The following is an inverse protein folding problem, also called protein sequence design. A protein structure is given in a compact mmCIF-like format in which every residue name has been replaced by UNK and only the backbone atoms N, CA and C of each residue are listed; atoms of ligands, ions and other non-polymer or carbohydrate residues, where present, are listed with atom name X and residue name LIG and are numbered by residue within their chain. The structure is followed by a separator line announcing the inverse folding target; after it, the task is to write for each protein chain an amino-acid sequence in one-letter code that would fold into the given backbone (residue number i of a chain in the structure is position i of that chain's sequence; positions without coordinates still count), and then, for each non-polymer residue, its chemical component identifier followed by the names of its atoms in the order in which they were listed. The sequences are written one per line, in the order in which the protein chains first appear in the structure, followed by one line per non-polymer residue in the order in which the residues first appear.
data_IF_007514649832
#
_entry.id   IF_007514649832
#
_cell.length_a   1.000
_cell.length_b   1.000
_cell.length_c   1.000
_cell.angle_alpha   90.00
_cell.angle_beta   90.00
_cell.angle_gamma   90.00
#
_symmetry.space_group_name_H-M   'P 1'
#
loop_
_entity.id
_entity.type
_entity.pdbx_description
1 polymer ?
#
# COMPACT_ATOMS: atom_id res chain seq x y z
N UNK A 1 15.03 -12.19 -3.61
CA UNK A 1 15.95 -11.29 -2.47
C UNK A 1 16.29 -10.05 -2.03
N UNK A 2 16.22 -9.47 -1.12
CA UNK A 2 16.23 -8.28 -0.69
C UNK A 2 17.73 -7.52 -1.12
N UNK A 3 17.55 -6.19 -1.81
CA UNK A 3 18.77 -5.66 -1.96
C UNK A 3 19.38 -5.70 -1.08
N UNK A 4 19.24 -5.61 0.34
CA UNK A 4 20.18 -4.84 1.38
C UNK A 4 21.12 -6.22 1.87
N UNK A 5 19.73 -7.55 1.77
CA UNK A 5 20.58 -8.53 2.08
C UNK A 5 21.85 -9.08 0.88
N UNK A 6 20.92 -8.98 -0.72
CA UNK A 6 22.16 -8.98 -1.73
C UNK A 6 23.76 -8.12 -1.12
N UNK A 7 23.47 -6.97 -1.24
CA UNK A 7 24.59 -6.22 -0.91
C UNK A 7 25.45 -6.60 0.03
N UNK A 8 24.94 -6.93 1.55
CA UNK A 8 25.45 -7.25 2.53
C UNK A 8 26.25 -8.78 2.48
N UNK A 9 25.45 -9.72 1.89
CA UNK A 9 26.28 -11.17 1.18
C UNK A 9 26.86 -11.02 -0.08
N UNK A 10 27.27 -10.35 -0.91
CA UNK A 10 27.63 -10.19 -2.13
C UNK A 10 28.64 -11.27 -2.42
N UNK A 11 29.46 -11.47 -1.49
CA UNK A 11 30.67 -12.38 -1.72
C UNK A 11 30.09 -13.96 -1.16
N UNK A 12 29.12 -13.83 -0.71
CA UNK A 12 28.34 -15.83 -0.64
C UNK A 12 27.64 -15.61 -1.70
N UNK A 13 26.99 -14.70 -2.24
CA UNK A 13 26.05 -14.76 -3.94
C UNK A 13 26.54 -15.37 -4.80
N UNK A 14 28.12 -14.22 -4.80
CA UNK A 14 29.36 -14.54 -6.38
C UNK A 14 29.55 -15.90 -5.85
N UNK A 15 30.51 -16.40 -4.68
CA UNK A 15 30.79 -17.81 -4.62
C UNK A 15 29.84 -19.25 -4.62
N UNK A 16 28.29 -19.00 -4.75
CA UNK A 16 27.33 -19.56 -4.72
C UNK A 16 26.88 -19.64 -6.09
N UNK A 17 27.15 -18.47 -7.13
CA UNK A 17 26.24 -18.61 -8.42
C UNK A 17 27.46 -17.81 -9.61
N UNK A 18 28.46 -17.20 -9.38
CA UNK A 18 29.39 -17.14 -10.89
C UNK A 18 29.11 -18.70 -11.95
N UNK A 19 29.42 -19.34 -11.73
CA UNK A 19 29.30 -20.21 -12.59
C UNK A 19 27.95 -20.98 -12.77
N UNK A 20 27.13 -20.65 -12.26
CA UNK A 20 25.49 -21.62 -12.02
C UNK A 20 24.85 -21.28 -12.59
N UNK A 21 24.39 -22.12 -13.36
CA UNK A 21 22.82 -22.19 -14.31
C UNK A 21 21.74 -21.43 -13.32
N UNK A 22 21.75 -21.02 -12.75
CA UNK A 22 20.60 -20.97 -11.27
C UNK A 22 20.28 -18.94 -10.97
N UNK A 23 22.04 -19.15 -11.92
CA UNK A 23 22.31 -16.89 -11.59
C UNK A 23 21.43 -16.56 -12.27
N UNK A 24 20.43 -17.11 -13.27
CA UNK A 24 19.69 -16.06 -13.49
C UNK A 24 18.00 -16.15 -13.27
N UNK A 25 17.75 -17.07 -11.97
CA UNK A 25 16.45 -16.97 -11.52
C UNK A 25 16.36 -16.61 -10.34
N UNK A 26 17.27 -16.23 -9.73
CA UNK A 26 17.34 -15.13 -8.28
C UNK A 26 17.49 -13.72 -9.02
N UNK A 27 16.23 -13.13 -8.43
CA UNK A 27 16.37 -11.83 -8.94
C UNK A 27 15.78 -10.74 -8.00
N UNK A 28 16.67 -9.87 -7.61
CA UNK A 28 16.56 -8.68 -7.11
C UNK A 28 15.85 -7.45 -7.61
N UNK A 29 15.29 -6.43 -6.36
CA UNK A 29 14.87 -4.73 -7.62
C UNK A 29 15.71 -4.01 -6.99
N UNK A 30 16.45 -3.54 -7.98
CA UNK A 30 17.40 -2.18 -7.07
C UNK A 30 16.89 -0.98 -8.41
N UNK A 31 17.15 0.58 -7.08
CA UNK A 31 17.43 1.41 -8.09
C UNK A 31 18.93 2.45 -8.32
N UNK A 32 19.70 1.72 -7.97
CA UNK A 32 20.85 1.77 -8.18
C UNK A 32 21.54 1.78 -9.54
N UNK A 33 22.04 2.17 -9.90
CA UNK A 33 23.24 1.58 -12.01
C UNK A 33 23.99 0.68 -11.34
N UNK A 34 24.76 0.37 -12.07
CA UNK A 34 25.38 -1.08 -12.12
C UNK A 34 26.75 -1.03 -11.41
N UNK A 35 27.34 -1.17 -10.54
CA UNK A 35 28.37 -0.70 -9.48
C UNK A 35 29.68 -0.87 -10.45
N UNK A 36 29.61 -2.18 -11.70
CA UNK A 36 30.97 -2.87 -12.07
C UNK A 36 31.01 -2.54 -13.56
N UNK A 37 29.43 -1.37 -14.25
CA UNK A 37 29.47 -0.91 -15.48
C UNK A 37 30.62 -0.24 -15.98
N UNK A 38 32.25 -0.08 -16.64
CA UNK A 38 32.32 0.86 -16.99
C UNK A 38 32.23 1.45 -18.04
N UNK A 39 31.21 0.94 -19.27
CA UNK A 39 30.35 1.63 -19.86
C UNK A 39 29.42 2.10 -19.76
N UNK A 40 28.92 2.78 -18.22
CA UNK A 40 28.00 3.14 -18.10
C UNK A 40 27.46 4.54 -18.56
N UNK A 41 26.46 4.51 -18.88
CA UNK A 41 25.52 6.47 -19.12
C UNK A 41 25.63 6.56 -17.65
N UNK A 42 25.29 5.96 -16.81
CA UNK A 42 25.69 6.65 -15.45
C UNK A 42 26.47 7.29 -14.68
N UNK A 43 26.32 8.90 -14.77
CA UNK A 43 27.21 9.66 -14.22
C UNK A 43 27.82 9.31 -12.99
N UNK A 44 26.74 8.64 -12.08
CA UNK A 44 27.25 7.87 -10.56
C UNK A 44 28.21 7.14 -10.72
N UNK A 45 27.66 6.22 -11.77
CA UNK A 45 28.98 4.59 -12.09
C UNK A 45 30.19 5.13 -12.72
N UNK A 46 30.14 6.56 -13.28
CA UNK A 46 31.74 6.63 -14.01
C UNK A 46 32.32 7.44 -12.80
N UNK A 47 31.70 8.53 -12.12
CA UNK A 47 32.66 8.29 -10.74
C UNK A 47 32.64 7.65 -9.42
N UNK A 48 32.04 6.24 -9.27
CA UNK A 48 32.41 5.47 -8.75
C UNK A 48 33.32 4.35 -9.24
N UNK A 49 33.05 4.16 -10.26
CA UNK A 49 34.42 3.21 -11.02
C UNK A 49 35.68 3.85 -10.94
N UNK A 50 35.93 5.55 -10.92
CA UNK A 50 37.38 6.41 -10.82
C UNK A 50 37.82 6.13 -9.62
N UNK A 51 36.80 6.42 -8.32
CA UNK A 51 37.21 6.61 -7.16
C UNK A 51 37.53 5.55 -6.55
N UNK A 52 36.93 3.83 -6.93
CA UNK A 52 37.20 2.93 -6.31
C UNK A 52 37.71 1.68 -7.37
N UNK A 53 38.71 1.14 -6.74
CA UNK A 53 39.77 0.09 -7.49
C UNK A 53 38.44 -1.04 -7.57
N UNK A 54 38.95 -1.64 -8.60
CA UNK A 54 37.78 -2.93 -9.41
C UNK A 54 37.23 -3.74 -8.39
N UNK A 55 38.38 -4.21 -7.87
CA UNK A 55 38.44 -5.60 -6.28
C UNK A 55 37.46 -4.80 -5.63
N UNK A 56 37.11 -3.79 -5.14
CA UNK A 56 36.45 -3.28 -3.99
C UNK A 56 34.93 -2.73 -4.50
N UNK A 57 35.11 -3.03 -5.90
CA UNK A 57 33.44 -2.66 -6.48
C UNK A 57 32.57 -3.63 -6.17
N UNK A 58 31.38 -3.06 -5.34
CA UNK A 58 30.33 -3.94 -4.61
C UNK A 58 29.49 -3.34 -4.59
N UNK A 59 28.36 -3.82 -4.62
CA UNK A 59 27.02 -2.87 -4.61
C UNK A 59 26.59 -2.17 -2.88
N UNK A 60 27.46 -2.85 -2.04
CA UNK A 60 27.51 -2.26 -0.78
C UNK A 60 28.16 -1.09 -0.92
N UNK A 61 29.47 -1.30 -1.60
CA UNK A 61 30.26 0.21 -1.71
C UNK A 61 29.70 1.13 -2.74
N UNK A 62 28.96 0.76 -3.32
CA UNK A 62 27.90 2.09 -4.12
C UNK A 62 27.21 2.43 -3.63
N UNK A 63 26.47 1.80 -2.63
CA UNK A 63 25.52 2.40 -1.94
C UNK A 63 26.11 3.71 -0.90
N UNK A 64 27.41 3.15 -0.07
CA UNK A 64 28.24 3.65 0.41
C UNK A 64 28.35 5.21 -0.15
N UNK A 65 29.11 5.12 -1.17
CA UNK A 65 29.54 6.29 -2.58
C UNK A 65 28.27 6.93 -2.38
N UNK A 66 27.07 6.23 -2.85
CA UNK A 66 26.12 7.82 -3.13
C UNK A 66 25.46 8.11 -1.86
N UNK A 67 25.38 7.49 -0.58
CA UNK A 67 24.99 8.07 0.48
C UNK A 67 26.17 9.16 1.01
N UNK A 68 27.24 8.76 0.45
CA UNK A 68 28.15 9.97 1.09
C UNK A 68 28.31 11.17 -0.15
N UNK A 69 27.94 10.64 -1.23
CA UNK A 69 27.89 11.87 -2.60
C UNK A 69 26.39 13.10 -2.28
N UNK A 70 25.28 12.06 -1.61
CA UNK A 70 23.99 13.02 -0.61
C UNK A 70 24.57 13.98 -0.38
N UNK A 71 25.55 12.80 1.29
CA UNK A 71 25.61 13.68 2.09
C UNK A 71 26.56 15.04 1.87
N UNK A 72 27.49 14.79 1.14
CA UNK A 72 28.25 16.04 0.81
C UNK A 72 27.12 17.34 -0.04
N UNK A 73 26.33 16.58 -0.71
CA UNK A 73 25.40 17.55 -1.10
C UNK A 73 24.66 18.68 -0.44
N UNK A 74 24.12 17.64 0.42
CA UNK A 74 23.47 18.53 1.71
C UNK A 74 23.88 18.93 2.88
N UNK A 75 25.13 18.58 3.28
CA UNK A 75 26.28 19.63 3.61
C UNK A 75 26.67 20.79 3.47
N UNK A 76 26.92 20.64 1.89
CA UNK A 76 27.72 22.35 1.27
C UNK A 76 26.32 23.45 0.80
N UNK A 77 25.07 22.95 1.68
CA UNK A 77 23.95 23.89 1.64
C UNK A 77 23.47 24.60 2.76
N UNK A 78 24.65 23.70 3.80
CA UNK A 78 24.68 24.48 5.47
C UNK A 78 25.70 25.25 5.25
N UNK A 79 25.37 26.45 6.34
CA UNK A 79 26.25 27.62 6.83
C UNK A 79 27.27 27.07 7.96
N UNK A 80 26.45 26.04 8.65
CA UNK A 80 27.11 25.24 9.68
C UNK A 80 26.84 23.99 10.00
N UNK A 81 27.30 22.78 10.29
CA UNK A 81 26.99 21.54 10.20
C UNK A 81 26.11 20.92 11.61
N UNK A 82 25.11 20.88 11.96
CA UNK A 82 24.29 20.52 13.06
C UNK A 82 22.80 19.21 12.94
N UNK A 83 23.09 18.72 13.57
CA UNK A 83 21.74 17.15 13.40
C UNK A 83 20.30 17.77 13.14
N UNK A 84 20.82 19.29 13.86
CA UNK A 84 18.66 19.98 13.69
C UNK A 84 18.98 20.21 11.98
N UNK A 85 19.71 21.04 11.54
CA UNK A 85 19.80 21.81 10.26
C UNK A 85 19.69 20.57 9.03
N UNK A 86 20.37 19.27 10.03
CA UNK A 86 20.40 17.91 8.67
C UNK A 86 19.31 17.46 8.44
N UNK A 87 18.12 17.49 9.75
CA UNK A 87 16.48 16.58 9.90
C UNK A 87 16.26 17.76 9.09
N UNK A 88 15.89 19.07 9.53
CA UNK A 88 15.40 20.12 8.47
C UNK A 88 15.33 20.12 7.03
N UNK A 89 16.63 20.23 6.52
CA UNK A 89 16.66 19.71 5.07
C UNK A 89 15.99 18.51 4.45
N UNK A 90 16.17 17.41 4.92
CA UNK A 90 15.53 15.97 4.56
C UNK A 90 13.92 16.56 4.81
N UNK A 91 13.09 17.00 5.91
CA UNK A 91 11.95 17.59 6.18
C UNK A 91 11.17 18.49 4.97
N UNK A 92 12.16 19.62 4.84
CA UNK A 92 11.80 20.33 4.12
C UNK A 92 11.93 20.07 2.93
N UNK A 93 13.17 19.54 2.40
CA UNK A 93 13.26 19.61 0.78
C UNK A 93 12.40 17.88 0.40
N UNK A 94 11.44 18.44 -0.70
CA UNK A 94 11.20 17.58 -1.15
C UNK A 94 11.46 16.55 -2.26
N UNK A 95 12.71 16.80 -3.01
CA UNK A 95 13.82 15.79 -3.28
C UNK A 95 15.27 16.68 -2.99
N UNK A 96 15.92 15.67 -3.24
CA UNK A 96 17.44 16.14 -3.86
C UNK A 96 18.26 14.83 -4.97
N UNK A 97 18.58 15.70 -5.74
CA UNK A 97 19.55 15.12 -7.03
C UNK A 97 20.59 15.23 -6.98
N UNK A 98 21.52 14.22 -7.09
CA UNK A 98 23.01 14.24 -7.10
C UNK A 98 23.22 13.21 -7.99
N UNK A 99 23.84 13.76 -9.22
CA UNK A 99 24.74 13.24 -10.65
C UNK A 99 23.22 13.03 -10.80
N UNK A 100 22.83 11.34 -11.85
CA UNK A 100 21.68 11.05 -12.31
C UNK A 100 20.90 10.15 -11.37
N UNK A 101 21.00 10.35 -10.03
CA UNK A 101 20.10 10.03 -8.86
C UNK A 101 19.83 11.27 -8.04
N UNK A 102 18.15 10.96 -8.06
CA UNK A 102 17.35 11.46 -7.17
C UNK A 102 17.02 10.80 -6.17
N UNK A 103 16.61 11.11 -4.75
CA UNK A 103 16.34 11.02 -3.24
C UNK A 103 15.31 11.90 -3.28
N UNK A 104 14.24 11.06 -2.10
CA UNK A 104 12.95 12.22 -2.00
C UNK A 104 11.77 11.27 -2.06
N UNK A 105 10.52 12.37 -2.07
CA UNK A 105 9.64 11.44 -2.57
C UNK A 105 8.80 12.04 -4.21
N UNK A 106 8.52 11.01 -4.46
CA UNK A 106 8.45 10.59 -6.16
C UNK A 106 6.79 10.15 -6.01
N UNK A 107 6.06 10.72 -7.24
CA UNK A 107 5.25 9.92 -7.60
C UNK A 107 4.84 10.10 -9.43
N UNK A 108 4.14 8.87 -9.88
CA UNK A 108 3.98 8.93 -11.19
C UNK A 108 2.73 9.66 -11.65
N UNK A 109 3.27 11.16 -12.49
CA UNK A 109 2.85 12.21 -12.84
C UNK A 109 2.81 13.25 -12.20
N UNK A 110 2.24 14.30 -13.11
CA UNK A 110 1.98 15.66 -12.65
C UNK A 110 2.15 16.33 -11.29
N UNK A 111 1.17 15.96 -10.57
CA UNK A 111 0.33 15.69 -9.44
C UNK A 111 1.30 16.29 -8.29
N UNK A 112 2.69 16.12 -8.29
CA UNK A 112 3.75 16.87 -6.80
C UNK A 112 4.01 18.09 -7.55
N UNK A 113 3.64 18.28 -8.78
CA UNK A 113 4.09 20.19 -9.67
C UNK A 113 2.80 20.84 -9.42
N UNK A 114 1.81 21.71 -8.48
CA UNK A 114 0.91 22.07 -8.34
C UNK A 114 -0.21 21.33 -8.86
N UNK A 115 -1.44 21.00 -8.01
CA UNK A 115 -3.29 21.79 -7.67
C UNK A 115 -3.84 20.98 -7.11
N UNK A 116 -4.43 21.48 -5.85
CA UNK A 116 -5.70 21.53 -5.42
C UNK A 116 -6.39 20.24 -5.35
N UNK A 117 -6.00 19.07 -5.22
CA UNK A 117 -6.53 18.07 -5.20
C UNK A 117 -5.67 17.39 -3.78
N UNK A 118 -6.81 17.27 -2.64
CA UNK A 118 -6.01 16.55 -1.15
C UNK A 118 -5.72 15.20 -1.38
N UNK A 119 -5.44 14.43 -2.46
CA UNK A 119 -4.86 13.41 -2.30
C UNK A 119 -3.05 13.30 -2.16
N UNK A 120 -2.70 12.78 -0.88
CA UNK A 120 -1.50 12.80 -0.54
C UNK A 120 -0.65 13.17 -1.39
N UNK A 121 0.72 13.21 -1.63
CA UNK A 121 2.11 12.91 -2.45
C UNK A 121 2.22 10.98 -1.66
N UNK A 122 2.22 10.47 -2.28
CA UNK A 122 2.83 9.42 -1.76
C UNK A 122 4.39 9.27 -1.61
N UNK A 123 4.96 9.20 -0.79
CA UNK A 123 6.47 9.27 -0.55
C UNK A 123 7.49 8.06 -0.33
N UNK A 124 7.70 7.69 -1.67
CA UNK A 124 7.85 6.46 -2.06
C UNK A 124 9.81 6.67 -1.52
N UNK A 125 9.88 7.47 -0.40
CA UNK A 125 11.54 7.69 0.48
C UNK A 125 12.91 7.12 -0.72
N UNK A 126 12.79 7.55 -1.88
CA UNK A 126 13.98 7.85 -3.04
C UNK A 126 13.79 6.94 -3.88
N UNK A 127 12.61 6.44 -3.75
CA UNK A 127 13.08 4.67 -4.93
C UNK A 127 12.30 5.18 -5.85
N UNK A 128 12.97 5.79 -7.12
CA UNK A 128 12.51 6.13 -8.31
C UNK A 128 13.79 4.71 -9.25
N UNK A 129 12.96 4.89 -10.58
CA UNK A 129 13.90 4.40 -12.00
C UNK A 129 14.48 2.87 -11.40
N UNK A 130 13.17 2.34 -10.96
CA UNK A 130 13.23 0.70 -9.99
C UNK A 130 13.23 -0.40 -10.71
N UNK A 131 14.66 -0.83 -11.21
CA UNK A 131 14.65 -1.98 -12.04
C UNK A 131 14.71 -3.68 -11.46
N UNK A 132 14.28 -4.40 -11.89
CA UNK A 132 14.39 -5.91 -11.87
C UNK A 132 15.40 -6.48 -12.07
N UNK A 133 16.63 -7.30 -11.57
CA UNK A 133 17.73 -7.52 -11.67
C UNK A 133 17.76 -9.34 -11.66
N UNK A 134 18.26 -9.73 -12.64
CA UNK A 134 18.42 -11.15 -12.18
C UNK A 134 20.29 -11.20 -11.32
N UNK A 135 20.55 -12.26 -10.94
CA UNK A 135 21.96 -12.20 -10.33
C UNK A 135 23.10 -12.31 -11.26
N UNK A 136 22.67 -13.34 -12.49
CA UNK A 136 23.73 -13.07 -13.97
C UNK A 136 23.96 -11.29 -13.85
N UNK A 137 22.90 -10.86 -13.95
CA UNK A 137 23.46 -8.99 -14.14
C UNK A 137 23.95 -8.20 -13.48
N UNK A 138 24.03 -8.82 -12.09
CA UNK A 138 24.40 -8.45 -11.05
C UNK A 138 26.29 -8.39 -11.13
N UNK A 139 26.42 -9.80 -11.69
CA UNK A 139 28.03 -10.56 -11.95
C UNK A 139 28.41 -10.20 -13.01
N UNK A 140 27.86 -9.42 -14.16
CA UNK A 140 28.54 -9.70 -15.70
C UNK A 140 27.02 -8.17 -15.99
N UNK A 141 27.38 -7.06 -16.66
CA UNK A 141 27.45 -5.48 -17.16
C UNK A 141 26.76 -6.37 -18.13
N UNK A 142 26.78 -7.23 -18.75
CA UNK A 142 26.77 -7.22 -19.99
C UNK A 142 25.35 -8.07 -20.39
N UNK A 143 25.09 -8.72 -19.54
CA UNK A 143 23.63 -9.56 -18.91
C UNK A 143 22.59 -8.50 -18.83
N UNK A 144 21.27 -8.36 -19.82
CA UNK A 144 20.34 -7.26 -19.90
C UNK A 144 19.56 -7.69 -18.43
N UNK A 145 18.78 -6.60 -17.84
CA UNK A 145 18.01 -6.47 -16.82
C UNK A 145 16.53 -7.13 -16.89
N UNK A 146 15.96 -7.87 -15.90
CA UNK A 146 14.38 -8.70 -16.39
C UNK A 146 13.58 -8.04 -16.77
N UNK A 147 13.58 -6.44 -15.75
CA UNK A 147 12.56 -5.63 -15.72
C UNK A 147 12.84 -4.44 -15.83
N UNK A 148 12.88 -3.60 -16.85
CA UNK A 148 13.22 -2.09 -17.14
C UNK A 148 13.27 -1.19 -16.18
N UNK A 149 13.87 -0.10 -15.90
CA UNK A 149 13.72 0.81 -14.81
C UNK A 149 12.38 1.14 -15.07
N UNK A 150 11.56 1.54 -13.82
CA UNK A 150 10.19 2.26 -13.70
C UNK A 150 9.97 2.99 -12.66
N UNK A 151 9.22 4.20 -12.80
CA UNK A 151 9.02 4.63 -11.61
C UNK A 151 7.56 4.64 -10.87
N UNK A 152 7.65 3.61 -9.96
CA UNK A 152 6.15 2.76 -9.57
C UNK A 152 5.64 4.10 -9.26
N UNK A 153 4.16 4.12 -9.07
CA UNK A 153 3.14 4.51 -8.41
C UNK A 153 2.64 4.16 -7.07
N UNK A 154 3.09 4.75 -5.97
CA UNK A 154 2.56 4.53 -4.57
C UNK A 154 1.50 4.65 -4.29
N UNK A 155 0.58 4.69 -5.49
CA UNK A 155 -1.10 4.60 -5.05
C UNK A 155 -0.99 3.00 -4.87
N UNK A 156 -1.31 2.79 -3.27
CA UNK A 156 -1.85 1.57 -3.57
C UNK A 156 -3.54 1.93 -3.34
N UNK A 157 -3.73 0.89 -5.00
CA UNK A 157 -4.90 1.12 -5.11
C UNK A 157 -5.26 0.09 -4.01
N UNK A 158 -6.34 0.62 -2.60
CA UNK A 158 -7.48 0.11 -2.30
C UNK A 158 -8.42 -0.24 -3.68
N UNK A 159 -8.20 -1.84 -3.49
CA UNK A 159 -8.85 -2.80 -4.27
C UNK A 159 -10.51 -2.37 -4.18
N UNK A 160 -10.71 -1.02 -4.85
CA UNK A 160 -12.23 -0.94 -5.39
C UNK A 160 -13.28 -1.39 -6.38
N UNK A 161 -12.03 -2.76 -6.66
CA UNK A 161 -12.71 -3.68 -7.36
C UNK A 161 -13.77 -4.59 -6.60
N UNK A 162 -13.85 -4.43 -5.22
CA UNK A 162 -14.58 -5.35 -3.82
C UNK A 162 -16.03 -4.19 -3.42
N UNK A 163 -15.80 -3.22 -3.72
CA UNK A 163 -16.07 -1.95 -2.95
C UNK A 163 -17.83 -1.46 -3.94
N UNK A 164 -19.20 -2.01 -3.05
CA UNK A 164 -20.37 -1.23 -3.20
C UNK A 164 -19.86 0.70 -3.98
N UNK A 165 -20.64 0.71 -5.15
CA UNK A 165 -20.54 2.36 -5.55
C UNK A 165 -21.26 3.24 -4.67
N UNK A 166 -21.56 4.14 -4.80
CA UNK A 166 -21.96 5.05 -3.77
C UNK A 166 -23.66 4.85 -4.20
N UNK A 167 -24.04 4.55 -5.50
CA UNK A 167 -25.13 4.81 -6.18
C UNK A 167 -26.06 3.56 -5.47
N UNK A 168 -24.97 2.12 -5.53
CA UNK A 168 -25.79 0.89 -4.95
C UNK A 168 -25.78 0.52 -3.09
N UNK A 169 -24.82 1.45 -2.86
CA UNK A 169 -25.35 1.94 -1.53
C UNK A 169 -26.80 2.49 -1.32
N UNK A 170 -26.43 3.04 -1.59
CA UNK A 170 -27.98 4.38 -1.35
C UNK A 170 -29.04 3.71 -2.13
N UNK A 171 -28.90 2.72 -3.13
CA UNK A 171 -29.94 1.88 -3.33
C UNK A 171 -30.45 0.74 -2.66
N UNK A 172 -29.33 -0.39 -1.86
CA UNK A 172 -29.38 -0.95 -1.10
C UNK A 172 -30.12 -0.47 0.66
N UNK A 173 -29.71 1.04 0.71
CA UNK A 173 -30.35 1.48 2.06
C UNK A 173 -31.91 1.68 1.72
N UNK A 174 -32.69 2.91 0.50
CA UNK A 174 -33.66 2.87 -0.09
C UNK A 174 -34.54 1.47 0.41
N UNK A 175 -33.53 0.64 -0.63
CA UNK A 175 -34.91 -0.69 -0.94
C UNK A 175 -35.02 -1.18 0.87
N UNK A 176 -34.31 -1.59 1.13
CA UNK A 176 -33.88 -1.70 2.88
C UNK A 176 -34.74 -1.41 3.22
N UNK A 177 -35.12 0.13 3.72
CA UNK A 177 -36.19 0.80 4.47
C UNK A 177 -37.43 0.86 3.83
N UNK A 178 -37.76 1.02 3.05
CA UNK A 178 -38.94 0.11 2.14
C UNK A 178 -39.51 -0.95 2.31
N UNK A 179 -38.84 -1.82 1.90
CA UNK A 179 -38.85 -3.71 2.20
C UNK A 179 -39.35 -3.71 3.79
N UNK A 180 -38.90 -2.89 4.81
CA UNK A 180 -39.08 -2.87 6.28
C UNK A 180 -40.22 -2.71 6.42
N UNK A 181 -40.42 -1.05 5.69
CA UNK A 181 -41.75 -0.89 6.35
C UNK A 181 -42.82 -1.41 5.57
N UNK A 182 -43.12 -1.99 4.11
CA UNK A 182 -43.71 -2.83 3.64
C UNK A 182 -43.82 -4.40 4.25
N UNK A 183 -43.02 -4.98 5.12
CA UNK A 183 -43.27 -5.61 5.82
C UNK A 183 -44.18 -5.77 7.10
N UNK A 184 -43.86 -4.38 7.46
CA UNK A 184 -44.70 -3.94 9.15
C UNK A 184 -46.15 -4.11 8.58
N UNK A 185 -46.29 -3.40 7.44
CA UNK A 185 -47.82 -2.80 6.91
C UNK A 185 -48.44 -4.39 6.95
N UNK A 186 -47.94 -4.85 6.81
CA UNK A 186 -48.15 -6.30 5.92
C UNK A 186 -48.76 -7.35 7.14
N UNK A 187 -48.01 -7.11 8.32
CA UNK A 187 -47.82 -7.57 9.67
C UNK A 187 -49.13 -7.03 10.37
N UNK A 188 -49.39 -5.89 10.33
CA UNK A 188 -50.54 -4.64 10.67
C UNK A 188 -51.51 -5.62 9.83
N UNK A 189 -51.80 -5.25 8.85
CA UNK A 189 -53.02 -5.83 8.48
C UNK A 189 -53.11 -7.21 8.24
N UNK A 190 -52.33 -8.41 8.24
CA UNK A 190 -52.28 -9.56 8.89
C UNK A 190 -52.78 -9.69 9.93
N UNK A 191 -51.81 -9.40 11.24
CA UNK A 191 -52.49 -9.67 12.24
C UNK A 191 -53.10 -8.92 13.22
N UNK A 192 -54.41 -7.79 12.26
CA UNK A 192 -55.33 -6.41 13.38
C UNK A 192 -56.20 -7.40 13.79
N UNK A 193 -56.49 -8.78 13.75
CA UNK A 193 -58.06 -8.99 13.86
C UNK A 193 -57.46 -10.55 14.53
N UNK A 194 -56.81 -11.12 15.32
CA UNK A 194 -57.15 -12.07 15.46
C UNK A 194 -57.65 -12.18 17.05
N UNK A 195 -58.08 -10.96 18.14
CA UNK A 195 -58.85 -10.12 19.51
C UNK A 195 -60.48 -10.35 19.16
N UNK A 196 -60.78 -10.76 18.59
CA UNK A 196 -62.43 -10.07 18.46
C UNK A 196 -63.45 -10.13 19.80
N UNK A 197 -62.62 -8.63 20.39
CA UNK A 197 -63.57 -8.09 21.45
C UNK A 197 -65.17 -7.71 21.00
N UNK A 198 -65.53 -7.56 19.78
CA UNK A 198 -66.94 -7.13 19.61
C UNK A 198 -68.11 -7.61 20.67
N UNK A 199 -67.95 -8.75 20.82
CA UNK A 199 -69.16 -9.41 21.96
C UNK A 199 -68.80 -9.31 23.26
N UNK A 200 -67.12 -8.85 23.29
CA UNK A 200 -66.67 -8.67 25.35
C UNK A 200 -68.11 -7.52 25.51
N UNK A 201 -68.58 -7.81 27.11
CA UNK A 201 -69.10 -7.06 28.08
C UNK A 201 -68.46 -5.71 28.59
N UNK A 202 -68.49 -4.61 27.95
CA UNK A 202 -67.75 -3.33 28.05
C UNK A 202 -68.54 -2.46 28.84
N UNK A 203 -69.49 -2.67 28.85
CA UNK A 203 -70.43 -1.65 29.67
C UNK A 203 -70.33 -2.20 30.83
N UNK A 204 -69.91 -0.82 32.15
CA UNK A 204 -70.15 -1.14 33.64
C UNK A 204 -71.94 -0.95 34.33
N UNK A 205 -72.57 -0.53 33.59
CA UNK A 205 -73.89 -0.54 34.36
C UNK A 205 -74.74 -1.92 34.15
N UNK A 206 -74.54 -2.29 32.91
CA UNK A 206 -75.22 -3.53 32.20
C UNK A 206 -74.94 -4.61 33.27
N UNK A 207 -76.42 -5.50 33.74
CA UNK A 207 -75.53 -7.14 34.12
C UNK A 207 -74.76 -7.54 32.91
N UNK A 208 -73.72 -8.62 33.29
CA UNK A 208 -72.98 -9.54 32.39
C UNK A 208 -73.52 -11.01 32.81
N UNK A 209 -73.37 -11.92 32.10
CA UNK A 209 -73.71 -13.20 32.57
C UNK A 209 -72.33 -14.13 31.78
N UNK A 210 -71.91 -15.03 33.37
CA UNK A 210 -70.54 -15.11 33.71
C UNK A 210 -70.51 -16.85 33.37
N UNK A 211 -70.11 -17.54 32.27
CA UNK A 211 -70.71 -18.70 32.16
C UNK A 211 -68.90 -19.37 32.53
N UNK A 212 -69.11 -20.17 33.33
CA UNK A 212 -68.12 -20.75 34.03
C UNK A 212 -68.56 -22.74 33.21
N UNK A 213 -67.43 -22.96 32.86
CA UNK A 213 -67.38 -24.43 32.60
C UNK A 213 -65.54 -24.65 32.72
N UNK A 214 -66.03 -26.16 34.00
CA UNK A 214 -64.57 -26.54 34.39
C UNK A 214 -64.91 -28.54 33.77
N UNK A 215 -63.95 -29.27 33.77
CA UNK A 215 -64.44 -30.61 33.58
C UNK A 215 -64.06 -31.18 35.16
N UNK A 216 -65.11 -31.77 35.76
CA UNK A 216 -64.99 -32.16 36.38
C UNK A 216 -63.72 -33.00 36.61
N UNK A 217 -62.83 -33.76 37.44
CA UNK A 217 -61.76 -34.47 38.13
C UNK A 217 -60.81 -34.25 36.95
N UNK A 218 -60.49 -32.93 36.00
CA UNK A 218 -59.40 -33.20 35.00
C UNK A 218 -58.16 -33.37 35.81
N UNK A 219 -57.80 -33.25 37.08
CA UNK A 219 -56.64 -33.94 37.53
C UNK A 219 -56.19 -35.34 38.16
N UNK A 220 -57.33 -36.01 38.04
CA UNK A 220 -57.62 -37.26 38.55
C UNK A 220 -57.66 -38.55 37.12
N UNK A 221 -58.03 -37.78 36.05
CA UNK A 221 -57.95 -38.25 34.63
C UNK A 221 -56.96 -38.39 34.16
#
# INVERSE_FOLDING_TARGET
VVFSEFALLHAEFVAAFHDCAGADRVVFATSLPHWNDENSASETTKKFVIAVPEKKRTPLSLMGFAAMGLMQVVISRMHHVSAELLADFFYLNVAVAVDDMLYGSFADGRACASTESGAGCGVNYGANRISVWPLARALDPAVPVLFPAVNPSMKYAESAAGGLTARQLVGIIVGGVAAALLFVAVVLYCCRDSRNNANAPKDRIHPVTLVFTDIESSTAL
#
